data_IF_300990107444
#
_entry.id   IF_300990107444
#
_cell.length_a   1.000
_cell.length_b   1.000
_cell.length_c   1.000
_cell.angle_alpha   90.00
_cell.angle_beta   90.00
_cell.angle_gamma   90.00
#
_symmetry.space_group_name_H-M   'P 1'
#
loop_
_entity.id
_entity.type
_entity.pdbx_description
1 polymer ?
#
# COMPACT_ATOMS: atom_id res chain seq x y z
N UNK A 1 30.44 1.59 14.35
CA UNK A 1 29.26 2.21 14.51
C UNK A 1 28.20 1.00 13.96
N UNK A 2 27.47 0.95 15.09
CA UNK A 2 25.68 0.46 14.80
C UNK A 2 24.94 1.49 14.39
N UNK A 3 23.97 1.25 13.51
CA UNK A 3 23.13 2.22 12.29
C UNK A 3 22.51 2.58 13.65
N UNK A 4 22.35 3.89 13.60
CA UNK A 4 20.91 4.26 14.21
C UNK A 4 19.29 3.81 13.47
N UNK A 5 19.26 2.72 12.21
CA UNK A 5 18.07 2.73 11.43
C UNK A 5 17.69 1.34 11.91
N UNK A 6 16.47 1.15 12.27
CA UNK A 6 16.40 -0.67 12.48
C UNK A 6 15.18 -1.12 11.46
N UNK A 7 14.51 0.16 11.08
CA UNK A 7 12.76 -0.20 10.51
C UNK A 7 13.09 0.63 9.07
N UNK A 8 12.63 0.25 7.77
CA UNK A 8 12.21 1.51 7.02
C UNK A 8 10.39 1.00 6.51
N UNK A 9 10.07 1.60 6.64
CA UNK A 9 8.52 1.68 5.94
C UNK A 9 8.35 2.26 4.81
N UNK A 10 8.67 1.82 3.61
CA UNK A 10 8.83 2.39 2.29
C UNK A 10 7.89 2.86 1.17
N UNK A 11 7.57 3.49 0.18
CA UNK A 11 6.59 3.76 -0.44
C UNK A 11 7.17 3.78 -2.29
N UNK A 12 6.34 5.14 -2.97
CA UNK A 12 6.49 5.40 -3.99
C UNK A 12 6.57 4.16 -5.07
N UNK A 13 7.47 3.18 -4.61
CA UNK A 13 7.52 2.12 -5.83
C UNK A 13 6.45 1.22 -6.24
N UNK A 14 5.50 1.46 -5.41
CA UNK A 14 4.16 0.71 -5.51
C UNK A 14 4.19 -0.80 -5.35
N UNK A 15 5.66 -1.54 -5.00
CA UNK A 15 5.81 -2.92 -4.59
C UNK A 15 5.14 -3.04 -3.29
N UNK A 16 5.00 -4.31 -3.38
CA UNK A 16 4.09 -5.37 -2.38
C UNK A 16 5.34 -6.20 -1.87
N UNK A 17 6.06 -5.79 -0.29
CA UNK A 17 7.37 -6.70 0.59
C UNK A 17 6.84 -6.57 1.52
N UNK A 18 6.33 -7.83 2.12
CA UNK A 18 6.88 -8.31 3.75
C UNK A 18 8.02 -7.87 4.18
N UNK A 19 7.68 -7.48 5.40
CA UNK A 19 8.26 -7.47 6.32
C UNK A 19 9.73 -8.13 6.35
N UNK A 20 10.95 -7.92 5.95
CA UNK A 20 12.57 -8.80 6.01
C UNK A 20 13.48 -7.74 5.90
N UNK A 21 14.53 -8.34 6.33
CA UNK A 21 16.19 -8.06 5.92
C UNK A 21 17.09 -8.23 5.24
N UNK A 22 16.44 -9.14 3.74
CA UNK A 22 17.12 -9.58 3.12
C UNK A 22 17.73 -8.75 2.13
N UNK A 23 17.35 -7.12 1.92
CA UNK A 23 18.09 -6.28 1.10
C UNK A 23 18.99 -5.33 2.35
N UNK A 24 19.32 -5.56 3.32
CA UNK A 24 20.23 -5.18 4.42
C UNK A 24 20.80 -5.70 5.46
N UNK A 25 20.80 -7.47 5.56
CA UNK A 25 20.85 -8.51 6.49
C UNK A 25 22.72 -7.95 7.20
N UNK A 26 23.73 -7.51 6.51
CA UNK A 26 25.02 -7.14 7.68
C UNK A 26 24.46 -6.08 8.31
N UNK A 27 23.00 -4.79 8.02
CA UNK A 27 22.64 -3.77 9.01
C UNK A 27 21.72 -4.29 9.72
N UNK A 28 20.82 -5.21 10.00
CA UNK A 28 19.96 -5.58 10.69
C UNK A 28 18.71 -5.10 10.51
N UNK A 29 18.77 -4.49 9.79
CA UNK A 29 17.35 -3.00 9.17
C UNK A 29 16.16 -3.91 8.45
N UNK A 30 15.04 -3.93 9.16
CA UNK A 30 13.38 -3.68 8.55
C UNK A 30 12.96 -3.57 7.54
N UNK A 31 12.74 -4.17 6.69
CA UNK A 31 12.17 -3.21 5.01
C UNK A 31 10.83 -3.53 5.01
N UNK A 32 9.67 -2.79 4.42
CA UNK A 32 8.33 -3.15 4.11
C UNK A 32 7.89 -2.44 3.53
N UNK A 33 6.77 -2.45 2.41
CA UNK A 33 5.96 -1.69 1.72
C UNK A 33 4.65 -2.17 1.57
N UNK A 34 3.61 -1.38 1.42
CA UNK A 34 2.20 -1.77 1.00
C UNK A 34 1.27 -2.30 -0.24
N UNK A 35 2.56 -1.81 -1.14
CA UNK A 35 1.98 -2.23 -2.71
C UNK A 35 1.52 -0.42 -2.98
N UNK A 36 -0.05 -0.50 -3.56
CA UNK A 36 -0.55 1.03 -3.69
C UNK A 36 -1.90 0.77 -3.32
N UNK A 37 -2.45 2.55 -4.01
CA UNK A 37 -4.02 2.52 -3.80
C UNK A 37 -4.81 2.03 -2.67
N UNK A 38 -4.29 2.09 -1.85
CA UNK A 38 -4.83 1.48 -0.14
C UNK A 38 -5.07 -0.07 -0.01
N UNK A 39 -4.46 -1.14 -1.24
CA UNK A 39 -4.65 -2.56 -1.57
C UNK A 39 -4.61 -3.24 -0.24
N UNK A 40 -3.90 -2.41 0.26
CA UNK A 40 -3.02 -3.52 1.95
C UNK A 40 -2.76 -2.23 2.74
N UNK A 41 -3.50 -2.99 4.22
CA UNK A 41 -3.03 -1.82 5.19
C UNK A 41 -2.07 -2.56 5.87
N UNK A 42 -0.67 -2.11 6.61
CA UNK A 42 0.55 -2.76 6.94
C UNK A 42 0.19 -2.65 8.56
N UNK A 43 -0.03 -3.74 9.05
CA UNK A 43 -0.12 -3.91 10.59
C UNK A 43 0.87 -4.48 11.01
N UNK A 44 1.62 -3.53 11.59
CA UNK A 44 3.08 -4.20 12.40
C UNK A 44 3.15 -3.61 13.91
N UNK A 45 3.56 -4.81 14.51
CA UNK A 45 3.76 -4.73 16.10
C UNK A 45 5.23 -4.99 15.92
N UNK A 46 5.73 -4.19 17.22
CA UNK A 46 7.74 -4.35 17.13
C UNK A 46 7.57 -3.95 18.65
N UNK A 47 8.52 -5.08 18.80
CA UNK A 47 9.04 -5.41 20.26
C UNK A 47 10.59 -4.80 20.49
N UNK A 48 10.78 -4.25 21.59
CA UNK A 48 12.19 -3.68 21.69
C UNK A 48 12.55 -4.24 22.82
N UNK A 49 14.11 -4.91 23.01
CA UNK A 49 14.49 -4.96 24.16
C UNK A 49 14.76 -3.64 24.43
N UNK A 50 14.78 -3.42 26.02
CA UNK A 50 15.04 -2.31 26.53
C UNK A 50 16.43 -2.23 27.10
N UNK A 51 17.47 -2.76 27.21
CA UNK A 51 18.55 -2.39 28.05
C UNK A 51 19.36 -2.35 26.26
N UNK A 52 19.22 -2.63 25.32
CA UNK A 52 20.31 -2.73 24.08
C UNK A 52 19.34 -1.48 23.13
N UNK A 53 17.92 -1.14 23.50
CA UNK A 53 17.38 -0.20 22.65
C UNK A 53 17.08 -0.96 21.64
N UNK A 54 17.53 -1.98 21.01
CA UNK A 54 17.59 -2.69 19.63
C UNK A 54 16.16 -3.77 19.75
N UNK A 55 15.28 -3.79 18.06
CA UNK A 55 13.92 -4.44 17.89
C UNK A 55 14.61 -5.86 17.96
N UNK A 56 13.93 -6.61 18.94
CA UNK A 56 13.87 -7.97 19.24
C UNK A 56 13.15 -8.65 18.56
N UNK A 57 11.84 -8.10 18.35
CA UNK A 57 10.95 -8.99 17.29
C UNK A 57 10.38 -8.27 16.73
N UNK A 58 9.83 -8.57 15.58
CA UNK A 58 8.83 -8.22 14.48
C UNK A 58 7.63 -8.92 13.95
N UNK A 59 5.63 -8.52 14.32
CA UNK A 59 5.09 -9.65 13.30
C UNK A 59 4.84 -8.31 12.29
N UNK A 60 4.12 -8.21 11.42
CA UNK A 60 3.34 -8.26 10.62
C UNK A 60 2.72 -8.83 9.90
N UNK A 61 1.04 -8.15 9.24
CA UNK A 61 0.30 -8.74 8.79
C UNK A 61 -0.28 -7.83 7.27
N UNK A 62 0.07 -7.85 6.35
CA UNK A 62 -0.58 -7.06 5.52
C UNK A 62 -2.14 -7.57 4.93
N UNK A 63 -2.72 -6.53 5.34
CA UNK A 63 -4.25 -6.99 5.48
C UNK A 63 -4.81 -6.89 4.29
N UNK A 64 -5.29 -7.21 3.42
CA UNK A 64 -6.11 -6.79 2.11
C UNK A 64 -7.66 -5.80 2.70
N UNK A 65 -7.40 -4.68 2.11
CA UNK A 65 -8.38 -3.48 2.68
C UNK A 65 -9.87 -3.99 2.83
N UNK A 66 -10.14 -5.02 1.53
CA UNK A 66 -11.24 -5.48 1.00
C UNK A 66 -12.01 -6.82 2.30
N UNK A 67 -11.04 -7.05 2.68
CA UNK A 67 -11.50 -8.31 3.78
C UNK A 67 -11.41 -7.55 5.07
N UNK A 68 -11.25 -5.90 5.46
CA UNK A 68 -11.71 -5.58 6.81
C UNK A 68 -12.75 -5.09 6.67
N UNK A 69 -13.67 -5.89 7.65
CA UNK A 69 -14.49 -5.06 8.20
C UNK A 69 -15.27 -3.54 8.82
N UNK A 70 -15.31 -2.69 7.77
CA UNK A 70 -15.26 -1.13 8.41
C UNK A 70 -16.64 -1.27 9.53
N UNK A 71 -16.33 -1.33 10.68
CA UNK A 71 -17.18 -1.50 11.72
C UNK A 71 -18.25 0.06 11.68
N UNK A 72 -17.45 0.97 11.76
CA UNK A 72 -17.91 2.33 12.13
C UNK A 72 -18.46 3.50 11.08
N UNK A 73 -19.63 3.91 10.79
CA UNK A 73 -20.07 4.69 10.04
C UNK A 73 -19.69 5.66 8.64
N UNK A 74 -21.13 5.45 7.66
CA UNK A 74 -21.28 6.17 6.80
C UNK A 74 -20.42 7.53 6.27
N UNK A 75 -19.14 8.49 7.14
CA UNK A 75 -19.06 9.43 7.22
C UNK A 75 -17.97 9.32 5.98
N UNK A 76 -16.95 8.41 5.70
CA UNK A 76 -16.17 8.25 4.50
C UNK A 76 -16.82 8.20 3.35
N UNK A 77 -17.64 7.79 3.30
CA UNK A 77 -19.08 7.14 2.14
C UNK A 77 -19.71 8.84 2.02
N UNK A 78 -20.04 9.63 3.08
CA UNK A 78 -20.95 10.99 2.89
C UNK A 78 -20.03 11.65 2.85
N UNK A 79 -18.69 11.92 2.57
CA UNK A 79 -17.49 12.99 2.24
C UNK A 79 -17.25 12.52 0.92
N UNK A 80 -17.01 10.96 0.87
CA UNK A 80 -16.39 11.43 -0.79
C UNK A 80 -18.17 11.49 -1.87
N UNK A 81 -18.77 11.20 -1.30
CA UNK A 81 -20.27 11.26 -2.26
C UNK A 81 -20.73 13.11 -2.49
N UNK A 82 -20.02 13.75 -0.92
CA UNK A 82 -19.91 15.15 -1.17
C UNK A 82 -19.06 15.77 -2.30
N UNK A 83 -17.24 15.57 -2.22
CA UNK A 83 -16.40 15.61 -3.35
C UNK A 83 -16.78 14.88 -4.75
N UNK A 84 -17.66 14.10 -4.97
CA UNK A 84 -18.18 13.38 -6.06
C UNK A 84 -19.06 14.60 -6.43
N UNK A 85 -20.33 14.82 -5.85
CA UNK A 85 -21.15 15.75 -6.43
C UNK A 85 -20.42 17.36 -6.68
N UNK A 86 -19.35 17.84 -6.08
CA UNK A 86 -18.91 18.71 -6.50
C UNK A 86 -17.89 18.80 -7.21
N UNK A 87 -17.47 17.65 -7.69
CA UNK A 87 -16.96 17.55 -8.89
C UNK A 87 -17.36 17.22 -9.95
N UNK A 88 -18.58 16.42 -10.00
CA UNK A 88 -19.32 15.49 -11.15
C UNK A 88 -19.33 16.81 -12.39
N UNK A 89 -19.35 18.18 -11.88
CA UNK A 89 -20.27 19.46 -12.86
C UNK A 89 -18.63 19.62 -13.63
N UNK A 90 -17.43 19.36 -13.36
CA UNK A 90 -16.28 19.86 -14.14
C UNK A 90 -16.21 18.47 -15.16
N UNK A 91 -16.18 17.13 -14.03
CA UNK A 91 -16.13 15.94 -15.04
C UNK A 91 -16.91 15.51 -16.19
N UNK A 92 -18.25 15.97 -15.93
CA UNK A 92 -19.03 16.03 -17.11
C UNK A 92 -18.85 16.57 -18.39
N UNK A 93 -17.92 17.31 -18.21
CA UNK A 93 -17.95 18.17 -19.67
C UNK A 93 -16.78 16.85 -20.45
N UNK A 94 -17.87 17.08 -22.00
CA UNK A 94 -16.48 15.76 -22.85
C UNK A 94 -15.42 16.86 -23.43
N UNK A 95 -14.61 15.99 -22.87
CA UNK A 95 -12.82 16.68 -23.28
C UNK A 95 -13.00 16.36 -24.86
N UNK A 96 -13.03 15.37 -25.21
CA UNK A 96 -12.93 14.28 -26.58
C UNK A 96 -13.93 13.37 -26.58
N UNK A 97 -14.03 13.13 -27.93
CA UNK A 97 -14.63 11.81 -28.48
C UNK A 97 -13.41 10.84 -28.85
N UNK A 98 -13.92 9.56 -29.15
CA UNK A 98 -12.91 8.84 -29.56
C UNK A 98 -13.22 7.78 -30.19
N UNK A 99 -13.21 6.84 -31.31
CA UNK A 99 -13.77 6.20 -32.35
C UNK A 99 -13.50 5.00 -31.65
N UNK A 100 -12.46 4.61 -30.90
CA UNK A 100 -12.16 3.28 -30.05
C UNK A 100 -11.92 3.92 -28.47
N UNK A 101 -12.02 2.37 -27.65
CA UNK A 101 -12.32 2.45 -26.49
C UNK A 101 -10.53 2.42 -25.76
N UNK A 102 -10.59 3.14 -24.75
CA UNK A 102 -9.01 3.26 -24.13
C UNK A 102 -9.71 2.20 -22.92
N UNK A 103 -8.70 0.99 -23.26
CA UNK A 103 -8.69 0.06 -22.29
C UNK A 103 -7.68 0.28 -20.97
N UNK A 104 -7.61 0.53 -19.76
CA UNK A 104 -6.80 0.73 -18.70
C UNK A 104 -5.88 -0.53 -18.27
N UNK A 105 -4.37 -0.59 -19.18
CA UNK A 105 -3.92 -1.99 -19.63
C UNK A 105 -4.31 -3.54 -19.72
N UNK A 106 -4.12 -3.53 -20.19
CA UNK A 106 -4.51 -5.43 -20.66
C UNK A 106 -3.71 -6.70 -19.88
N UNK A 107 -4.28 -7.34 -18.99
CA UNK A 107 -3.59 -8.25 -18.50
C UNK A 107 -3.22 -9.09 -19.26
N UNK A 108 -1.75 -9.71 -19.83
CA UNK A 108 -1.46 -10.58 -20.80
C UNK A 108 -0.65 -11.60 -19.93
N UNK A 109 -1.03 -12.87 -20.07
CA UNK A 109 -0.12 -13.32 -19.33
C UNK A 109 0.67 -14.08 -20.04
N UNK A 110 1.60 -14.60 -20.24
CA UNK A 110 3.13 -14.99 -20.71
C UNK A 110 3.52 -16.18 -19.82
N UNK A 111 3.59 -17.70 -20.53
CA UNK A 111 4.01 -18.81 -19.49
C UNK A 111 3.23 -18.72 -17.69
N UNK A 112 2.34 -18.39 -18.30
CA UNK A 112 0.58 -18.31 -16.37
C UNK A 112 1.37 -17.11 -15.76
N UNK A 113 2.34 -16.12 -16.19
CA UNK A 113 2.20 -15.34 -15.42
C UNK A 113 1.98 -13.90 -15.37
N UNK A 114 1.12 -13.30 -15.12
CA UNK A 114 0.04 -12.49 -15.78
C UNK A 114 1.05 -10.70 -15.43
N UNK A 115 1.26 -10.65 -16.82
CA UNK A 115 2.13 -9.10 -16.64
C UNK A 115 1.09 -7.86 -16.88
N UNK A 116 1.47 -6.76 -16.54
CA UNK A 116 0.63 -5.04 -16.97
C UNK A 116 1.35 -4.39 -18.24
#
# INVERSE_FOLDING_TARGET
>A
MEGELDLILDGHSHTYVEINKKHAEAKNIYITQTEAYTKYLGDIDVTFDTETGKIHEVHQVLRNVDQIEVYNANLSERLVKRLKKAFDKENSVVAFTSPGVFEHTTTKEVDRVPYW
#
